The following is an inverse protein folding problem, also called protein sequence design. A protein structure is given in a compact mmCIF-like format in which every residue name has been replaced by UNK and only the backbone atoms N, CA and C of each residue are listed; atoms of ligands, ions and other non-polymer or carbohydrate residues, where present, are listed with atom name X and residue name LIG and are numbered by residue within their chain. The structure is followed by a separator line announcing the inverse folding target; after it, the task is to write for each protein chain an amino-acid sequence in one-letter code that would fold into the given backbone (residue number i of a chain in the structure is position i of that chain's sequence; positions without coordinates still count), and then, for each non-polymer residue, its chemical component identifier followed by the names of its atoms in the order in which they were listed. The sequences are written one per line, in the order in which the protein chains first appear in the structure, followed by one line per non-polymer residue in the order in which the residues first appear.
data_IF_292992017770
#
_entry.id   IF_292992017770
#
_cell.length_a   1.000
_cell.length_b   1.000
_cell.length_c   1.000
_cell.angle_alpha   90.00
_cell.angle_beta   90.00
_cell.angle_gamma   90.00
#
_symmetry.space_group_name_H-M   'P 1'
#
loop_
_entity.id
_entity.type
_entity.pdbx_description
1 polymer ?
#
# COMPACT_ATOMS: atom_id res chain seq x y z
N UNK A 1 32.93 40.11 27.50
CA UNK A 1 32.07 40.27 26.22
C UNK A 1 31.96 38.88 25.55
N UNK A 2 32.77 37.91 25.91
CA UNK A 2 32.78 36.99 24.35
C UNK A 2 31.50 35.87 25.18
N UNK A 3 31.12 35.68 26.37
CA UNK A 3 30.03 35.20 26.92
C UNK A 3 28.72 35.40 26.35
N UNK A 4 28.35 36.71 25.77
CA UNK A 4 27.52 37.03 25.10
C UNK A 4 27.07 36.59 23.80
N UNK A 5 28.36 36.51 23.13
CA UNK A 5 28.66 36.16 21.84
C UNK A 5 27.61 34.55 21.77
N UNK A 6 28.32 34.35 22.78
CA UNK A 6 28.20 32.36 22.95
C UNK A 6 26.85 32.24 23.08
N UNK A 7 25.99 32.73 23.96
CA UNK A 7 24.74 32.72 24.31
C UNK A 7 23.33 33.16 22.74
N UNK A 8 24.12 33.93 22.29
CA UNK A 8 23.12 34.17 21.00
C UNK A 8 23.38 33.29 19.67
N UNK A 9 24.42 32.86 19.71
CA UNK A 9 24.66 31.55 18.92
C UNK A 9 24.21 30.41 19.15
N UNK A 10 23.85 30.05 20.41
CA UNK A 10 22.87 28.89 20.57
C UNK A 10 21.56 29.17 20.46
N UNK A 11 21.37 30.22 20.48
CA UNK A 11 19.58 30.47 20.77
C UNK A 11 19.40 30.66 18.61
N UNK A 12 20.68 31.18 18.21
CA UNK A 12 20.14 31.01 16.69
C UNK A 12 20.59 29.68 16.30
N UNK A 13 21.20 28.65 16.48
CA UNK A 13 21.22 27.66 16.40
C UNK A 13 19.84 26.39 16.36
N UNK A 14 19.28 27.24 17.49
CA UNK A 14 18.03 26.11 17.91
C UNK A 14 16.49 26.24 16.99
N UNK A 15 16.58 27.88 17.04
CA UNK A 15 15.63 28.01 16.38
C UNK A 15 15.46 27.67 14.52
N UNK A 16 17.10 27.34 14.09
CA UNK A 16 17.34 26.65 12.46
C UNK A 16 16.40 25.25 12.97
N UNK A 17 16.82 24.49 13.87
CA UNK A 17 16.33 23.19 14.16
C UNK A 17 14.75 22.95 14.08
N UNK A 18 14.37 24.07 14.31
CA UNK A 18 12.66 23.79 14.33
C UNK A 18 11.80 23.73 13.28
N UNK A 19 12.47 23.91 11.86
CA UNK A 19 12.01 23.68 10.31
C UNK A 19 12.27 22.77 10.06
N UNK A 20 11.86 21.72 11.25
CA UNK A 20 11.00 20.47 10.79
C UNK A 20 10.00 20.47 9.64
N UNK A 21 10.50 20.32 8.26
CA UNK A 21 9.36 20.06 7.32
C UNK A 21 8.45 19.45 7.91
N UNK A 22 7.20 19.65 7.80
CA UNK A 22 5.80 19.18 7.95
C UNK A 22 5.81 19.32 6.35
N UNK A 23 6.04 17.70 5.69
CA UNK A 23 5.27 17.71 4.54
C UNK A 23 3.97 17.28 4.93
N UNK A 24 3.57 17.95 4.00
CA UNK A 24 1.78 18.29 4.07
C UNK A 24 1.51 17.41 3.15
N UNK A 25 1.72 15.70 3.09
CA UNK A 25 1.52 14.87 2.22
C UNK A 25 -0.23 15.17 1.74
N UNK A 26 -0.41 15.12 0.47
CA UNK A 26 -1.89 15.40 0.11
C UNK A 26 -3.07 13.90 1.18
N UNK A 27 -3.88 14.89 2.19
CA UNK A 27 -4.67 14.17 2.48
C UNK A 27 -5.39 13.10 1.49
N UNK A 28 -5.49 11.97 1.08
CA UNK A 28 -6.49 11.46 0.38
C UNK A 28 -7.87 11.40 0.04
N UNK A 29 -8.37 11.50 -0.27
CA UNK A 29 -9.83 11.72 -0.91
C UNK A 29 -10.72 10.77 0.08
N UNK A 30 -11.76 10.53 0.65
CA UNK A 30 -12.39 9.13 0.76
C UNK A 30 -12.27 8.40 0.08
N UNK A 31 -12.87 8.57 -1.24
CA UNK A 31 -12.73 7.50 -2.46
C UNK A 31 -11.36 7.43 -2.73
N UNK A 32 -10.44 7.45 -2.46
CA UNK A 32 -8.59 7.13 -2.66
C UNK A 32 -8.03 6.28 -1.70
N UNK A 33 -9.26 6.24 -0.43
CA UNK A 33 -8.78 5.08 1.12
C UNK A 33 -9.27 3.71 0.36
N UNK A 34 -8.07 2.71 0.59
CA UNK A 34 -8.74 1.15 0.60
C UNK A 34 -8.20 0.40 1.58
N UNK A 35 -9.15 -0.19 2.44
CA UNK A 35 -8.75 -1.05 3.53
C UNK A 35 -9.05 -2.29 2.85
N UNK A 36 -8.24 -3.12 3.82
CA UNK A 36 -8.05 -4.62 4.05
C UNK A 36 -8.93 -5.30 4.32
N UNK A 37 -9.82 -6.44 3.91
CA UNK A 37 -10.58 -7.19 4.37
C UNK A 37 -10.77 -7.19 6.16
N UNK A 38 -11.77 -7.62 6.19
CA UNK A 38 -11.47 -7.45 7.64
C UNK A 38 -11.56 -5.82 8.12
N UNK A 39 -11.42 -4.86 7.67
CA UNK A 39 -11.67 -3.29 8.09
C UNK A 39 -12.72 -2.41 7.11
N UNK A 40 -12.84 -1.38 7.84
CA UNK A 40 -13.82 -0.21 7.56
C UNK A 40 -13.05 0.74 7.59
N UNK A 41 -13.17 1.42 6.62
CA UNK A 41 -12.89 3.11 6.46
C UNK A 41 -13.35 4.03 7.62
N UNK A 42 -12.98 4.83 8.63
CA UNK A 42 -13.37 5.76 9.51
C UNK A 42 -12.71 6.89 9.36
N UNK A 43 -13.67 8.17 9.66
CA UNK A 43 -12.77 9.47 9.54
C UNK A 43 -12.06 9.80 10.90
N UNK A 44 -11.23 10.22 11.30
CA UNK A 44 -11.05 10.90 12.39
C UNK A 44 -11.09 12.10 12.94
N UNK A 45 -11.72 12.34 13.66
CA UNK A 45 -12.79 13.76 14.37
C UNK A 45 -11.83 14.97 13.93
N UNK A 46 -10.54 14.46 14.52
CA UNK A 46 -9.66 16.04 14.49
C UNK A 46 -8.93 16.81 13.54
N UNK A 47 -8.70 15.89 12.58
CA UNK A 47 -8.04 16.03 11.69
C UNK A 47 -8.31 15.41 10.12
N UNK A 48 -9.18 15.13 9.84
CA UNK A 48 -10.24 14.48 9.26
C UNK A 48 -9.82 13.61 8.30
N UNK A 49 -8.46 12.92 8.72
CA UNK A 49 -7.21 12.12 8.06
C UNK A 49 -8.64 10.55 7.88
N UNK A 50 -8.38 9.75 6.43
CA UNK A 50 -9.34 8.30 6.96
C UNK A 50 -8.23 7.07 7.72
N UNK A 51 -8.81 6.26 8.26
CA UNK A 51 -7.68 5.25 8.86
C UNK A 51 -8.68 4.01 8.69
N UNK A 52 -8.31 2.95 8.53
CA UNK A 52 -8.57 1.12 8.87
C UNK A 52 -9.48 1.20 9.69
N UNK A 53 -10.59 0.83 10.23
CA UNK A 53 -10.84 -0.28 11.41
C UNK A 53 -11.24 -1.53 11.41
N UNK A 54 -10.56 -2.20 12.13
CA UNK A 54 -11.31 -3.83 12.23
C UNK A 54 -13.10 -4.26 12.34
N UNK A 55 -13.18 -4.86 11.80
CA UNK A 55 -14.94 -5.22 11.99
C UNK A 55 -15.11 -6.05 13.51
N UNK A 56 -13.65 -6.88 13.69
CA UNK A 56 -13.98 -8.30 14.46
C UNK A 56 -12.94 -7.59 15.60
N UNK A 57 -11.90 -6.60 15.67
CA UNK A 57 -10.91 -6.37 16.23
C UNK A 57 -10.90 -4.72 16.52
N UNK A 58 -10.80 -3.92 17.42
CA UNK A 58 -10.48 -2.17 17.44
C UNK A 58 -9.22 -2.08 17.03
N UNK A 59 -8.64 -3.04 16.10
CA UNK A 59 -7.19 -2.51 15.01
C UNK A 59 -7.46 -1.34 14.49
N UNK A 60 -6.59 -0.60 14.89
CA UNK A 60 -6.47 0.66 13.54
C UNK A 60 -5.13 0.55 12.71
N UNK A 61 -5.33 0.71 11.25
CA UNK A 61 -3.98 0.76 9.94
C UNK A 61 -4.73 1.45 9.17
N UNK A 62 -3.58 2.24 8.62
CA UNK A 62 -3.05 3.05 7.92
C UNK A 62 -4.13 3.23 6.47
N UNK A 63 -4.90 4.06 6.12
CA UNK A 63 -5.44 3.93 4.68
C UNK A 63 -4.37 4.59 4.20
N UNK A 64 -4.33 2.79 3.53
CA UNK A 64 -3.25 3.06 2.25
C UNK A 64 -3.92 3.21 0.60
N UNK A 65 -3.20 4.09 -0.28
CA UNK A 65 -3.98 3.64 -1.39
C UNK A 65 -2.63 2.08 -2.09
N UNK A 66 -2.91 1.31 -2.35
CA UNK A 66 -2.34 0.32 -2.37
C UNK A 66 -2.36 0.05 -3.48
N UNK A 67 -1.01 0.84 -4.84
CA UNK A 67 -0.90 0.73 -6.33
C UNK A 67 -0.60 -0.56 -6.15
N UNK A 68 -1.53 -2.03 -6.46
CA UNK A 68 -0.70 -3.11 -7.24
C UNK A 68 -0.59 -3.11 -8.41
N UNK A 69 0.41 -3.69 -8.51
CA UNK A 69 1.22 -3.61 -9.90
C UNK A 69 0.20 -4.60 -10.74
N UNK A 70 -0.48 -4.36 -12.28
CA UNK A 70 -1.19 -5.11 -12.91
C UNK A 70 -0.67 -6.31 -13.72
N UNK A 71 -1.09 -7.66 -13.40
CA UNK A 71 -0.58 -8.67 -14.47
C UNK A 71 -0.08 -8.49 -15.93
N UNK A 72 1.23 -8.82 -15.72
CA UNK A 72 1.44 -8.80 -17.82
C UNK A 72 1.05 -10.16 -18.48
N UNK A 73 0.39 -9.85 -19.45
CA UNK A 73 0.45 -11.21 -20.03
C UNK A 73 0.84 -10.80 -21.45
N UNK A 74 1.77 -10.78 -21.80
CA UNK A 74 2.57 -10.63 -23.08
C UNK A 74 3.08 -11.66 -24.28
N UNK A 75 3.17 -12.44 -23.63
CA UNK A 75 3.48 -13.90 -24.64
C UNK A 75 2.60 -14.61 -25.00
N UNK A 76 1.21 -14.52 -24.58
CA UNK A 76 -0.21 -14.37 -25.35
C UNK A 76 -1.14 -14.04 -24.84
N UNK A 77 -2.24 -13.66 -25.81
CA UNK A 77 -2.90 -12.71 -25.44
C UNK A 77 -4.05 -13.26 -24.67
N UNK A 78 -4.57 -12.73 -23.31
CA UNK A 78 -5.25 -13.80 -22.43
C UNK A 78 -5.24 -12.47 -21.42
N UNK A 79 -6.54 -13.18 -20.46
CA UNK A 79 -6.99 -11.60 -19.47
C UNK A 79 -6.13 -12.57 -18.02
N UNK A 80 -6.16 -12.08 -17.13
CA UNK A 80 -5.73 -11.79 -15.98
C UNK A 80 -7.17 -12.50 -14.95
N UNK A 81 -6.66 -13.56 -14.66
CA UNK A 81 -7.34 -14.26 -12.93
C UNK A 81 -6.74 -14.39 -11.51
N UNK A 82 -7.37 -13.63 -10.59
CA UNK A 82 -7.13 -13.37 -9.75
C UNK A 82 -7.48 -15.09 -8.97
N UNK A 83 -6.43 -15.87 -8.39
CA UNK A 83 -7.08 -17.02 -7.49
C UNK A 83 -6.43 -16.15 -5.91
N UNK A 84 -7.01 -17.11 -4.93
CA UNK A 84 -6.39 -17.35 -3.68
C UNK A 84 -4.98 -17.09 -3.64
N UNK A 85 -3.63 -17.68 -4.09
CA UNK A 85 -2.76 -18.29 -4.66
C UNK A 85 -1.96 -16.68 -4.56
N UNK A 86 -2.64 -16.17 -6.40
CA UNK A 86 -1.33 -15.34 -7.36
C UNK A 86 -2.49 -15.00 -7.86
N UNK A 87 -1.84 -13.96 -8.92
CA UNK A 87 -2.32 -13.24 -10.07
C UNK A 87 -2.08 -14.27 -11.57
N UNK A 88 -2.59 -15.18 -12.58
CA UNK A 88 -2.51 -15.53 -13.52
C UNK A 88 -3.19 -15.14 -14.81
N UNK A 89 -2.09 -15.28 -15.69
CA UNK A 89 -2.32 -15.09 -17.14
C UNK A 89 -3.51 -16.26 -17.38
N UNK A 90 -4.65 -16.39 -18.03
CA UNK A 90 -5.29 -17.22 -18.74
C UNK A 90 -6.01 -16.89 -19.84
N UNK A 91 -5.47 -18.35 -20.99
CA UNK A 91 -5.99 -18.10 -22.14
C UNK A 91 -7.18 -19.61 -22.24
N UNK A 92 -8.26 -18.67 -23.18
CA UNK A 92 -9.32 -20.00 -23.38
C UNK A 92 -8.99 -20.74 -24.58
N UNK A 93 -8.35 -22.02 -24.97
CA UNK A 93 -8.30 -22.63 -26.27
C UNK A 93 -9.42 -22.46 -27.10
N UNK A 94 -10.10 -21.56 -28.41
CA UNK A 94 -11.21 -22.03 -29.03
C UNK A 94 -11.08 -23.39 -29.13
N UNK A 95 -12.74 -23.57 -28.45
CA UNK A 95 -13.14 -24.82 -28.73
C UNK A 95 -12.75 -26.09 -27.77
N UNK A 96 -12.47 -25.29 -26.88
CA UNK A 96 -12.06 -25.99 -25.62
C UNK A 96 -12.49 -25.60 -24.13
N UNK A 97 -12.83 -26.45 -23.26
CA UNK A 97 -13.43 -26.34 -22.16
C UNK A 97 -11.92 -25.73 -21.64
N UNK A 98 -11.27 -26.23 -21.59
CA UNK A 98 -9.76 -26.05 -20.96
C UNK A 98 -8.67 -25.08 -20.79
N UNK A 99 -8.33 -24.38 -19.67
CA UNK A 99 -7.58 -23.16 -19.66
C UNK A 99 -6.30 -23.51 -19.57
N UNK A 100 -5.79 -22.70 -20.35
CA UNK A 100 -4.04 -22.45 -19.92
C UNK A 100 -3.45 -21.16 -18.99
N UNK A 101 -3.13 -22.04 -17.77
CA UNK A 101 -2.99 -20.84 -17.10
C UNK A 101 -1.01 -20.34 -17.08
N UNK A 102 -0.71 -19.41 -16.91
CA UNK A 102 0.62 -19.34 -16.41
C UNK A 102 1.09 -18.23 -15.62
N UNK A 103 2.32 -18.01 -14.80
CA UNK A 103 2.74 -16.83 -13.93
C UNK A 103 2.78 -15.77 -14.80
N UNK A 104 2.46 -14.60 -14.17
CA UNK A 104 2.43 -12.99 -14.57
C UNK A 104 4.13 -13.01 -15.09
N UNK A 105 4.28 -12.62 -15.77
CA UNK A 105 5.56 -11.88 -16.70
C UNK A 105 6.66 -10.62 -15.70
N UNK A 106 5.43 -9.96 -14.75
CA UNK A 106 5.90 -9.16 -13.88
C UNK A 106 6.43 -9.07 -12.74
N UNK A 107 6.89 -10.29 -12.58
CA UNK A 107 7.24 -11.40 -11.40
C UNK A 107 7.66 -10.48 -10.50
N UNK A 108 8.92 -9.43 -10.76
CA UNK A 108 9.98 -8.63 -10.34
C UNK A 108 8.95 -7.57 -9.29
N UNK A 109 7.89 -6.84 -10.07
CA UNK A 109 7.16 -5.79 -9.57
C UNK A 109 6.35 -6.54 -8.86
N UNK A 110 5.97 -7.22 -8.85
CA UNK A 110 5.06 -8.05 -7.64
C UNK A 110 5.88 -8.48 -6.52
N UNK A 111 7.07 -9.09 -6.06
CA UNK A 111 8.07 -9.28 -5.47
C UNK A 111 8.51 -7.88 -4.55
N UNK A 112 8.75 -7.18 -5.23
CA UNK A 112 8.90 -5.67 -4.92
C UNK A 112 7.71 -4.88 -4.00
N UNK A 113 6.63 -5.37 -4.53
CA UNK A 113 5.27 -4.77 -4.05
C UNK A 113 4.79 -6.00 -2.30
N UNK A 114 5.39 -7.21 -2.71
CA UNK A 114 5.32 -7.85 -1.87
C UNK A 114 6.54 -8.05 -0.37
N UNK A 115 7.84 -7.07 -0.96
CA UNK A 115 8.64 -6.81 0.08
C UNK A 115 8.49 -5.44 0.63
N UNK A 116 7.32 -4.61 0.15
CA UNK A 116 7.13 -3.40 0.97
C UNK A 116 6.11 -3.63 1.81
N UNK A 117 5.19 -4.84 1.13
CA UNK A 117 3.47 -5.19 1.98
C UNK A 117 3.54 -6.49 2.40
N UNK A 118 4.21 -7.10 2.78
CA UNK A 118 4.62 -8.42 3.47
C UNK A 118 2.74 -9.17 3.82
N UNK A 119 1.81 -8.51 4.06
CA UNK A 119 0.89 -8.96 4.46
C UNK A 119 -0.02 -8.72 3.74
N UNK A 120 0.32 -8.67 2.56
CA UNK A 120 -0.63 -8.95 1.15
C UNK A 120 0.03 -9.94 0.50
N UNK A 121 0.99 -10.23 0.81
CA UNK A 121 1.54 -11.65 -0.28
C UNK A 121 0.58 -12.94 0.93
N UNK A 122 -0.33 -13.73 -0.65
CA UNK A 122 -1.37 -14.44 -0.21
C UNK A 122 -0.87 -15.35 0.39
N UNK A 123 -1.38 -16.08 1.78
CA UNK A 123 -1.03 -16.60 2.89
C UNK A 123 -1.95 -17.66 2.30
N UNK A 124 -1.05 -19.19 2.24
CA UNK A 124 -1.74 -20.67 2.12
C UNK A 124 -3.05 -21.16 2.90
N UNK A 125 -2.71 -20.21 4.21
CA UNK A 125 -3.93 -20.52 5.17
C UNK A 125 -5.37 -19.79 4.99
N UNK A 126 -5.36 -18.74 3.91
CA UNK A 126 -6.35 -18.10 3.90
C UNK A 126 -7.72 -19.30 3.25
N UNK A 127 -7.32 -20.10 3.67
CA UNK A 127 -8.62 -21.24 3.06
C UNK A 127 -9.84 -22.42 4.22
N UNK A 128 -10.00 -21.26 5.34
CA UNK A 128 -11.00 -21.45 6.84
C UNK A 128 -12.04 -20.60 7.14
#
# INVERSE_FOLDING_TARGET
MILRILIITCFISMIYASRIITRDDPVPDESACICHHGYTIQKHPKDNKFYCKGILHDGKTACVNLERPQCKCTLIKGFVIQDIYRYWCVKVKPGYVEEIRWDCENKKEWDRFFDIYPEERPSADSQL
#
